data_IF_656630992938
#
_entry.id   IF_656630992938
#
_cell.length_a   1.000
_cell.length_b   1.000
_cell.length_c   1.000
_cell.angle_alpha   90.00
_cell.angle_beta   90.00
_cell.angle_gamma   90.00
#
_symmetry.space_group_name_H-M   'P 1'
#
loop_
_entity.id
_entity.type
_entity.pdbx_description
1 polymer ?
#
# COMPACT_ATOMS: atom_id res chain seq x y z
N UNK A 1 -21.73 5.27 -14.29
CA UNK A 1 -22.14 4.02 -13.33
C UNK A 1 -20.70 3.33 -12.84
N UNK A 2 -19.91 2.76 -13.81
CA UNK A 2 -18.38 2.03 -13.08
C UNK A 2 -18.11 3.14 -12.56
N UNK A 3 -17.98 3.92 -12.08
CA UNK A 3 -17.09 5.17 -11.44
C UNK A 3 -17.94 4.90 -10.02
N UNK A 4 -19.18 5.48 -10.05
CA UNK A 4 -20.12 4.97 -8.77
C UNK A 4 -19.87 3.61 -8.03
N UNK A 5 -19.99 2.51 -8.69
CA UNK A 5 -19.58 1.54 -8.27
C UNK A 5 -17.90 1.37 -7.72
N UNK A 6 -17.28 2.35 -8.55
CA UNK A 6 -15.94 1.86 -7.42
C UNK A 6 -16.06 2.89 -6.55
N UNK A 7 -16.60 3.80 -6.56
CA UNK A 7 -16.83 4.76 -5.16
C UNK A 7 -17.56 3.77 -4.13
N UNK A 8 -18.56 3.39 -4.46
CA UNK A 8 -19.18 1.83 -3.45
C UNK A 8 -17.54 0.94 -2.79
N UNK A 9 -17.41 0.33 -3.63
CA UNK A 9 -16.19 0.17 -3.37
C UNK A 9 -15.37 0.05 -2.62
N UNK A 10 -14.80 1.52 -2.49
CA UNK A 10 -13.71 2.37 -1.71
C UNK A 10 -14.36 2.23 -0.93
N UNK A 11 -15.57 3.33 -0.66
CA UNK A 11 -16.35 2.98 0.88
C UNK A 11 -16.21 1.94 1.68
N UNK A 12 -16.93 0.86 1.12
CA UNK A 12 -17.18 -0.31 1.58
C UNK A 12 -15.55 -0.78 2.02
N UNK A 13 -14.67 -0.99 1.51
CA UNK A 13 -13.09 -1.25 2.05
C UNK A 13 -12.71 -0.36 3.06
N UNK A 14 -13.24 0.83 3.39
CA UNK A 14 -12.72 1.52 4.35
C UNK A 14 -13.93 1.43 5.53
N UNK A 15 -15.02 1.37 5.39
CA UNK A 15 -15.83 0.56 6.39
C UNK A 15 -15.41 -0.38 7.14
N UNK A 16 -15.23 -1.58 6.45
CA UNK A 16 -14.47 -2.65 6.98
C UNK A 16 -13.13 -3.15 7.26
N UNK A 17 -12.20 -2.28 8.00
CA UNK A 17 -11.08 -2.39 8.20
C UNK A 17 -10.49 -3.70 8.29
N UNK A 18 -9.43 -4.30 7.86
CA UNK A 18 -8.85 -6.00 7.83
C UNK A 18 -7.48 -6.29 8.26
N UNK A 19 -7.29 -4.49 7.94
CA UNK A 19 -5.62 -5.13 9.32
C UNK A 19 -5.56 -4.07 10.49
N UNK A 20 -4.68 -4.34 11.51
CA UNK A 20 -4.55 -3.28 12.55
C UNK A 20 -4.10 -1.85 12.25
N UNK A 21 -2.98 -1.53 11.67
CA UNK A 21 -2.53 -0.82 11.45
C UNK A 21 -2.64 -0.39 10.34
N UNK A 22 -2.69 -1.16 9.47
CA UNK A 22 -3.31 0.02 7.77
C UNK A 22 -4.56 0.54 7.67
N UNK A 23 -5.94 -0.30 8.40
CA UNK A 23 -6.82 -0.41 8.59
C UNK A 23 -7.62 -0.94 6.87
N UNK A 24 -7.43 -0.41 6.06
CA UNK A 24 -7.92 -1.09 5.04
C UNK A 24 -7.34 -0.82 3.90
N UNK A 25 -7.44 -1.55 2.98
CA UNK A 25 -6.82 -0.52 1.11
C UNK A 25 -7.33 0.25 0.84
N UNK A 26 -7.27 1.05 -0.19
CA UNK A 26 -7.89 1.86 -0.92
C UNK A 26 -8.05 2.09 -2.95
N UNK A 27 -9.25 2.58 -3.13
CA UNK A 27 -9.42 2.36 -4.70
C UNK A 27 -8.76 3.77 -4.94
N UNK A 28 -8.31 3.97 -6.01
CA UNK A 28 -8.43 5.57 -6.67
C UNK A 28 -8.46 4.98 -8.70
N UNK A 29 -9.71 5.78 -8.38
CA UNK A 29 -9.92 5.99 -10.22
C UNK A 29 -8.92 7.40 -10.62
N UNK A 30 -8.02 6.79 -11.05
CA UNK A 30 -7.00 8.31 -11.66
C UNK A 30 -6.48 8.82 -12.62
N UNK A 31 -7.14 8.23 -13.76
CA UNK A 31 -7.32 8.26 -15.35
C UNK A 31 -8.45 8.00 -15.83
N UNK A 32 -9.16 8.49 -16.72
CA UNK A 32 -10.23 8.60 -17.82
C UNK A 32 -9.48 8.43 -18.95
N UNK A 33 -9.77 8.04 -19.89
CA UNK A 33 -9.70 8.75 -21.15
C UNK A 33 -10.79 7.81 -22.38
N UNK A 34 -11.06 8.90 -22.93
CA UNK A 34 -12.75 8.39 -24.34
C UNK A 34 -12.95 9.80 -24.82
N UNK A 35 -13.32 9.60 -26.25
CA UNK A 35 -14.08 10.53 -26.88
C UNK A 35 -13.13 11.17 -28.36
N UNK A 36 -13.81 11.71 -28.99
CA UNK A 36 -12.18 12.36 -29.65
C UNK A 36 -13.33 13.76 -29.88
N UNK A 37 -14.24 14.32 -29.76
CA UNK A 37 -14.99 15.29 -30.48
C UNK A 37 -16.12 15.60 -29.76
N UNK A 38 -16.76 16.50 -29.13
CA UNK A 38 -17.79 16.96 -28.38
C UNK A 38 -19.38 16.87 -28.95
N UNK A 39 -19.22 16.42 -30.33
CA UNK A 39 -21.17 16.33 -30.99
C UNK A 39 -20.86 14.92 -31.12
N UNK A 40 -19.97 13.55 -30.57
CA UNK A 40 -19.89 12.43 -30.64
C UNK A 40 -19.52 11.58 -29.36
N UNK A 41 -20.78 10.51 -29.12
CA UNK A 41 -20.86 9.31 -28.05
C UNK A 41 -19.46 8.98 -28.33
N UNK A 42 -18.53 8.60 -26.98
CA UNK A 42 -17.32 8.07 -27.23
C UNK A 42 -17.78 6.08 -27.35
N UNK A 43 -17.05 5.75 -28.34
CA UNK A 43 -17.06 3.92 -28.51
C UNK A 43 -16.32 3.46 -27.37
N UNK A 44 -15.49 3.92 -26.81
CA UNK A 44 -14.80 3.49 -26.05
C UNK A 44 -14.15 4.44 -24.82
N UNK A 45 -14.09 3.82 -23.42
CA UNK A 45 -13.48 4.78 -22.66
C UNK A 45 -12.98 3.78 -21.60
N UNK A 46 -11.61 4.31 -21.05
CA UNK A 46 -11.01 3.37 -20.22
C UNK A 46 -10.66 4.00 -18.94
N UNK A 47 -10.47 3.47 -18.08
CA UNK A 47 -10.41 4.02 -16.23
C UNK A 47 -9.19 3.07 -16.04
N UNK A 48 -7.77 3.89 -15.54
CA UNK A 48 -7.01 3.33 -15.03
C UNK A 48 -7.07 3.64 -13.40
N UNK A 49 -7.38 2.79 -12.89
CA UNK A 49 -7.56 2.41 -11.58
C UNK A 49 -6.60 1.95 -10.57
N UNK A 50 -5.90 2.80 -9.65
CA UNK A 50 -4.76 2.14 -8.38
C UNK A 50 -5.75 1.27 -7.64
N UNK A 51 -5.41 0.20 -6.81
CA UNK A 51 -5.90 -0.63 -5.70
C UNK A 51 -4.78 -0.75 -4.67
N UNK A 52 -4.41 -0.03 -3.98
CA UNK A 52 -3.90 -0.10 -2.60
C UNK A 52 -4.41 -1.20 -1.47
N UNK A 53 -3.77 -2.24 -1.69
CA UNK A 53 -3.99 -3.02 -0.66
C UNK A 53 -3.38 -3.54 0.56
N UNK A 54 -3.53 -4.18 1.37
CA UNK A 54 -2.92 -4.36 2.84
C UNK A 54 -2.50 -6.04 2.56
N UNK A 55 -1.60 -6.42 3.61
CA UNK A 55 -1.53 -7.65 3.52
C UNK A 55 -1.94 -8.65 3.86
N UNK A 56 -2.26 -9.55 2.88
CA UNK A 56 -3.10 -10.56 2.85
C UNK A 56 -4.20 -10.82 1.89
N UNK A 57 -4.35 -9.54 1.37
CA UNK A 57 -5.14 -9.24 -0.12
C UNK A 57 -4.43 -9.95 -1.27
N UNK A 58 -4.60 -10.30 -2.01
CA UNK A 58 -4.04 -10.98 -3.68
C UNK A 58 -4.90 -10.29 -4.83
N UNK A 59 -4.01 -10.19 -5.97
CA UNK A 59 -4.36 -9.52 -7.21
C UNK A 59 -5.39 -9.89 -7.62
N UNK A 60 -5.92 -11.39 -7.90
CA UNK A 60 -7.05 -12.13 -8.23
C UNK A 60 -8.77 -11.46 -7.38
N UNK A 61 -8.24 -11.16 -5.83
CA UNK A 61 -9.66 -11.16 -5.23
C UNK A 61 -9.60 -9.20 -5.60
N UNK A 62 -8.56 -8.72 -5.57
CA UNK A 62 -8.73 -7.40 -6.42
C UNK A 62 -9.52 -7.35 -7.50
N UNK A 63 -9.03 -7.84 -8.79
CA UNK A 63 -9.58 -8.55 -9.45
C UNK A 63 -11.25 -8.75 -9.98
N UNK A 64 -11.28 -9.69 -8.73
CA UNK A 64 -13.21 -9.67 -8.83
C UNK A 64 -13.55 -9.30 -7.95
N UNK A 65 -13.31 -8.45 -7.45
CA UNK A 65 -14.13 -7.43 -7.01
C UNK A 65 -14.09 -6.15 -7.68
N UNK A 66 -13.97 -5.92 -8.67
CA UNK A 66 -14.14 -4.72 -9.93
C UNK A 66 -14.91 -5.72 -11.22
N UNK A 67 -14.77 -6.99 -11.20
CA UNK A 67 -15.28 -7.91 -12.00
C UNK A 67 -16.66 -7.82 -12.15
N UNK A 68 -17.33 -8.01 -10.33
CA UNK A 68 -18.44 -8.05 -9.83
C UNK A 68 -19.21 -6.86 -10.29
N UNK A 69 -18.52 -5.56 -10.68
CA UNK A 69 -19.24 -4.19 -10.62
C UNK A 69 -19.49 -4.25 -11.72
N UNK A 70 -18.61 -4.88 -12.71
CA UNK A 70 -18.90 -4.84 -14.10
C UNK A 70 -20.14 -5.80 -14.44
N UNK A 71 -20.22 -7.24 -14.00
CA UNK A 71 -21.28 -8.05 -13.91
C UNK A 71 -22.52 -7.09 -13.96
N UNK A 72 -22.53 -6.77 -12.33
CA UNK A 72 -24.00 -6.09 -11.90
C UNK A 72 -24.24 -5.11 -13.36
N UNK A 73 -23.31 -4.17 -13.83
CA UNK A 73 -23.63 -3.40 -14.60
C UNK A 73 -24.19 -3.64 -16.12
N UNK A 74 -23.70 -5.22 -16.03
CA UNK A 74 -24.25 -5.71 -17.49
C UNK A 74 -25.26 -6.63 -17.27
N UNK A 75 -25.60 -6.91 -16.37
CA UNK A 75 -26.89 -7.23 -16.03
C UNK A 75 -28.25 -6.57 -16.06
N UNK A 76 -27.82 -5.14 -15.17
CA UNK A 76 -28.48 -3.93 -15.57
C UNK A 76 -28.72 -3.86 -16.84
N UNK A 77 -27.70 -3.42 -18.12
CA UNK A 77 -28.16 -3.03 -19.07
C UNK A 77 -27.34 -4.37 -19.48
N UNK A 78 -27.78 -4.71 -21.34
CA UNK A 78 -27.29 -6.02 -21.81
C UNK A 78 -26.29 -5.55 -22.81
N UNK A 79 -26.55 -3.40 -23.24
CA UNK A 79 -25.82 -3.44 -24.03
C UNK A 79 -24.32 -3.06 -23.30
N UNK A 80 -24.21 -3.19 -22.57
CA UNK A 80 -22.83 -2.63 -21.36
C UNK A 80 -22.18 -3.50 -21.59
N UNK A 81 -20.67 -3.12 -22.53
CA UNK A 81 -19.40 -4.34 -22.31
C UNK A 81 -18.44 -3.84 -22.12
N UNK A 82 -17.64 -4.16 -20.95
CA UNK A 82 -16.62 -4.25 -20.17
C UNK A 82 -15.65 -5.50 -19.77
N UNK A 83 -14.30 -4.73 -19.53
CA UNK A 83 -13.44 -5.82 -19.35
C UNK A 83 -12.65 -4.67 -18.28
N UNK A 84 -12.00 -5.82 -16.91
CA UNK A 84 -10.94 -5.59 -16.30
C UNK A 84 -9.60 -6.55 -16.89
N UNK A 85 -8.58 -5.42 -16.12
CA UNK A 85 -7.26 -6.17 -16.82
C UNK A 85 -6.21 -5.78 -15.76
N UNK A 86 -5.43 -6.63 -15.15
CA UNK A 86 -4.31 -5.97 -14.38
C UNK A 86 -2.98 -5.76 -14.79
N UNK A 87 -2.80 -4.74 -15.00
CA UNK A 87 -1.31 -4.59 -15.84
C UNK A 87 -0.22 -3.93 -14.99
N UNK A 88 -0.38 -3.75 -13.54
CA UNK A 88 0.70 -4.02 -12.86
C UNK A 88 0.51 -4.34 -11.34
N UNK A 89 1.30 -5.01 -10.73
CA UNK A 89 1.27 -5.95 -9.25
C UNK A 89 2.43 -5.26 -8.70
N UNK A 90 2.31 -5.09 -7.55
CA UNK A 90 2.93 -4.43 -6.55
C UNK A 90 2.82 -5.89 -4.68
N UNK A 91 3.52 -6.48 -4.60
CA UNK A 91 3.13 -6.60 -3.20
C UNK A 91 3.15 -5.95 -1.92
N UNK A 92 2.25 -6.20 -1.01
CA UNK A 92 2.46 -5.40 -0.04
C UNK A 92 3.32 -5.57 0.63
N UNK A 93 3.79 -5.14 1.88
CA UNK A 93 5.10 -6.02 2.88
C UNK A 93 4.02 -5.80 4.16
N UNK A 94 4.42 -6.62 5.12
CA UNK A 94 4.37 -7.57 6.46
C UNK A 94 5.47 -7.96 7.08
N UNK A 95 6.01 -7.68 8.28
CA UNK A 95 6.93 -8.36 9.03
C UNK A 95 6.00 -8.98 10.53
N UNK A 96 5.96 -10.05 11.17
CA UNK A 96 5.56 -10.72 12.17
C UNK A 96 6.26 -9.99 13.36
N UNK A 97 5.83 -9.63 13.94
CA UNK A 97 6.97 -8.61 15.09
C UNK A 97 7.43 -9.72 15.95
N UNK A 98 7.39 -11.19 15.68
CA UNK A 98 8.34 -12.00 16.49
C UNK A 98 9.67 -12.84 15.71
N UNK A 99 9.72 -11.71 14.39
CA UNK A 99 10.59 -11.99 13.22
C UNK A 99 11.86 -11.48 13.99
N UNK A 100 12.98 -12.15 14.01
CA UNK A 100 14.59 -12.20 14.36
C UNK A 100 15.19 -10.77 14.34
N UNK A 101 14.39 -10.39 12.92
CA UNK A 101 15.27 -9.03 12.66
C UNK A 101 14.59 -7.43 13.32
N UNK A 102 13.11 -7.73 13.61
CA UNK A 102 12.05 -6.85 14.10
C UNK A 102 12.88 -6.90 15.58
N UNK A 103 12.32 -8.26 16.40
CA UNK A 103 13.05 -8.28 17.48
C UNK A 103 14.38 -7.64 17.97
N UNK A 104 15.23 -7.46 17.24
CA UNK A 104 16.91 -7.03 17.13
C UNK A 104 16.51 -5.67 17.09
N UNK A 105 16.01 -5.02 16.50
CA UNK A 105 15.86 -3.70 15.81
C UNK A 105 14.99 -2.71 16.84
N UNK A 106 13.91 -3.64 17.60
CA UNK A 106 13.21 -2.83 18.47
C UNK A 106 13.81 -3.23 20.26
N UNK A 107 14.77 -4.32 20.20
CA UNK A 107 15.80 -4.07 21.53
C UNK A 107 16.49 -2.77 21.45
N UNK A 108 17.55 -2.61 20.23
CA UNK A 108 18.14 -1.85 20.53
C UNK A 108 17.92 -0.52 20.48
N UNK A 109 16.60 0.14 19.45
CA UNK A 109 15.98 1.20 19.71
C UNK A 109 15.72 1.35 21.34
N UNK A 110 14.49 0.45 21.71
CA UNK A 110 14.61 0.65 22.91
C UNK A 110 15.28 0.78 24.31
N UNK A 111 16.64 0.18 24.11
CA UNK A 111 17.72 0.71 24.77
C UNK A 111 18.30 2.33 24.41
N UNK A 112 18.29 2.44 23.19
CA UNK A 112 18.65 3.78 22.86
C UNK A 112 17.68 5.16 23.08
N UNK A 113 16.62 4.67 22.76
CA UNK A 113 15.41 5.82 22.98
C UNK A 113 14.96 5.94 24.56
N UNK A 114 15.07 5.30 25.56
CA UNK A 114 14.28 4.48 26.86
C UNK A 114 13.11 3.95 26.87
N UNK A 115 12.68 4.02 25.71
CA UNK A 115 11.08 3.17 25.74
C UNK A 115 11.20 2.54 24.21
N UNK A 116 10.13 1.26 24.30
CA UNK A 116 10.13 0.87 22.64
C UNK A 116 9.45 1.82 21.50
N UNK A 117 10.00 1.57 20.11
CA UNK A 117 9.22 2.62 19.19
C UNK A 117 8.10 2.19 19.05
N UNK A 118 7.12 3.15 18.47
CA UNK A 118 5.80 2.53 17.99
C UNK A 118 5.97 2.04 16.50
N UNK A 119 5.22 0.65 16.90
CA UNK A 119 5.27 0.12 15.25
C UNK A 119 4.05 0.64 14.61
N UNK A 120 4.41 0.98 13.28
CA UNK A 120 3.34 1.77 12.58
C UNK A 120 3.01 0.76 11.14
N UNK A 121 2.29 1.34 10.44
CA UNK A 121 1.59 0.60 9.16
C UNK A 121 1.87 2.09 8.18
N UNK A 122 2.47 2.08 7.12
CA UNK A 122 2.41 3.29 6.25
C UNK A 122 1.95 2.89 4.90
N UNK A 123 0.87 3.62 4.74
CA UNK A 123 0.48 3.45 3.39
C UNK A 123 1.10 3.87 1.89
N UNK A 124 2.43 3.45 1.62
CA UNK A 124 3.28 3.80 0.93
C UNK A 124 4.29 2.40 0.74
N UNK A 125 4.58 2.24 -0.53
CA UNK A 125 5.23 0.86 -0.85
C UNK A 125 5.99 0.80 -0.65
N UNK A 126 6.83 0.40 -0.49
CA UNK A 126 8.92 0.27 0.01
C UNK A 126 9.51 -1.31 -0.42
N UNK A 127 10.98 -0.91 -1.28
CA UNK A 127 11.53 -2.16 -1.64
C UNK A 127 11.61 -3.33 -0.57
N UNK A 128 11.26 -3.18 0.47
CA UNK A 128 10.87 -4.23 2.11
C UNK A 128 10.26 -5.20 0.58
N UNK A 129 9.43 -5.01 0.28
CA UNK A 129 8.18 -5.96 -0.34
C UNK A 129 9.20 -6.71 -1.50
N UNK A 130 10.00 -6.33 -2.36
CA UNK A 130 10.66 -7.11 -2.91
C UNK A 130 11.48 -8.05 -2.47
N UNK A 131 12.46 -7.29 -1.19
CA UNK A 131 13.40 -8.19 -0.50
C UNK A 131 12.84 -9.79 0.58
N UNK A 132 11.94 -9.09 0.87
CA UNK A 132 10.91 -9.89 1.78
C UNK A 132 10.19 -10.94 0.85
N UNK A 133 9.68 -10.60 -0.25
CA UNK A 133 9.28 -12.26 -1.28
C UNK A 133 10.63 -13.07 -1.89
N UNK A 134 11.34 -11.96 -1.96
CA UNK A 134 12.88 -12.92 -1.98
C UNK A 134 13.40 -13.66 -1.15
N UNK A 135 12.68 -13.90 0.33
CA UNK A 135 13.31 -14.86 1.82
C UNK A 135 13.24 -13.92 2.27
N UNK A 136 14.06 -12.69 2.30
CA UNK A 136 15.08 -12.35 2.85
C UNK A 136 14.88 -11.24 4.62
N UNK A 137 15.09 -11.86 5.64
CA UNK A 137 14.40 -10.92 6.29
C UNK A 137 14.92 -9.53 6.06
N UNK A 138 13.47 -8.68 6.45
CA UNK A 138 13.70 -7.00 6.71
C UNK A 138 12.77 -6.53 7.18
N UNK A 139 12.77 -5.50 7.94
CA UNK A 139 12.66 -4.06 8.55
C UNK A 139 12.56 -2.91 8.22
N UNK A 140 11.62 -2.18 8.13
CA UNK A 140 11.77 -0.34 7.78
C UNK A 140 11.83 0.05 8.97
N UNK A 141 13.19 0.86 9.24
CA UNK A 141 13.29 1.69 10.60
C UNK A 141 13.21 2.97 10.12
N UNK A 142 13.72 3.85 10.83
CA UNK A 142 14.17 5.19 10.38
C UNK A 142 14.00 6.42 11.33
N UNK A 143 14.92 7.43 11.36
CA UNK A 143 14.69 8.46 11.98
C UNK A 143 13.18 9.31 11.71
N UNK A 144 12.87 10.36 13.04
CA UNK A 144 11.55 11.23 12.82
C UNK A 144 11.55 12.26 11.91
N UNK A 145 10.35 12.57 11.56
CA UNK A 145 10.91 13.71 10.25
C UNK A 145 9.12 13.87 9.91
N UNK A 146 8.99 14.88 8.73
CA UNK A 146 7.86 15.20 8.67
C UNK A 146 7.62 15.45 6.96
N UNK A 147 6.54 15.76 6.43
CA UNK A 147 6.93 15.88 4.84
C UNK A 147 7.71 15.27 3.89
N UNK A 148 7.16 13.98 4.05
CA UNK A 148 7.64 13.30 2.75
C UNK A 148 7.05 13.85 1.34
N UNK A 149 8.27 13.49 0.77
CA UNK A 149 7.45 14.81 -0.64
C UNK A 149 6.66 15.74 -0.72
N UNK A 150 6.58 16.57 0.59
CA UNK A 150 6.11 17.37 0.15
C UNK A 150 7.33 18.49 -0.23
N UNK A 151 6.58 20.20 -0.47
CA UNK A 151 7.75 21.22 -0.51
C UNK A 151 8.39 21.53 0.56
N UNK A 152 7.57 21.13 2.58
CA UNK A 152 8.47 21.67 3.32
C UNK A 152 8.67 19.80 3.63
N UNK A 153 9.93 19.66 3.83
CA UNK A 153 10.55 18.18 4.26
C UNK A 153 11.20 18.50 5.07
N UNK A 154 11.45 17.95 6.42
CA UNK A 154 12.76 18.16 7.44
C UNK A 154 12.68 16.76 8.11
N UNK A 155 13.83 15.90 8.74
CA UNK A 155 14.50 15.32 9.84
C UNK A 155 15.08 15.70 10.68
N UNK A 156 14.65 15.13 12.06
CA UNK A 156 14.94 15.56 13.23
C UNK A 156 16.93 14.82 12.95
N UNK A 157 17.66 15.86 13.36
CA UNK A 157 19.46 15.17 13.14
C UNK A 157 19.42 14.29 14.26
N UNK A 158 18.87 14.75 15.43
CA UNK A 158 19.26 13.86 16.81
C UNK A 158 18.69 12.81 16.51
N UNK A 159 17.91 12.36 15.63
CA UNK A 159 16.98 10.98 15.74
C UNK A 159 17.68 10.29 14.51
N UNK A 160 18.06 11.27 13.94
CA UNK A 160 19.33 10.68 12.54
C UNK A 160 20.49 9.57 13.31
N UNK A 161 21.57 10.32 14.05
CA UNK A 161 22.14 10.16 15.38
C UNK A 161 22.04 8.58 15.66
N UNK A 162 20.61 8.62 16.57
CA UNK A 162 20.36 7.58 17.23
C UNK A 162 20.16 6.18 16.33
N UNK A 163 19.39 6.79 15.21
CA UNK A 163 19.09 5.93 13.91
C UNK A 163 19.90 5.31 13.68
N UNK A 164 21.11 5.46 13.01
CA UNK A 164 22.59 5.26 12.76
C UNK A 164 23.22 4.55 13.72
N UNK A 165 23.18 4.18 14.72
CA UNK A 165 23.65 3.46 16.00
C UNK A 165 22.97 2.53 16.38
N UNK A 166 21.85 2.37 15.97
CA UNK A 166 20.81 1.63 16.63
C UNK A 166 20.90 0.53 14.97
N UNK A 167 21.09 0.72 13.43
CA UNK A 167 20.82 0.11 12.60
C UNK A 167 22.72 -0.50 13.01
N UNK A 168 23.37 0.36 13.01
CA UNK A 168 25.18 -0.54 13.18
C UNK A 168 24.81 -1.40 14.21
N UNK A 169 24.30 -1.70 15.48
CA UNK A 169 24.35 -2.15 16.01
C UNK A 169 23.83 -3.42 16.06
N UNK A 170 22.56 -3.02 15.45
CA UNK A 170 21.87 -4.36 14.26
C UNK A 170 22.28 -5.25 13.62
N UNK A 171 23.12 -4.31 12.90
CA UNK A 171 24.07 -5.43 11.77
C UNK A 171 25.21 -5.87 12.22
N UNK A 172 25.45 -5.08 13.06
CA UNK A 172 27.08 -6.28 13.92
C UNK A 172 26.54 -7.22 14.68
N UNK A 173 24.99 -7.23 15.36
CA UNK A 173 24.50 -9.00 15.90
C UNK A 173 23.98 -9.72 15.20
N UNK A 174 23.17 -9.27 13.74
CA UNK A 174 22.27 -10.09 12.62
C UNK A 174 23.63 -10.42 11.76
N UNK A 175 24.34 -10.03 11.65
CA UNK A 175 25.32 -10.19 10.90
C UNK A 175 26.71 -11.16 10.80
N UNK A 176 26.89 -11.10 12.26
CA UNK A 176 28.13 -11.54 13.18
C UNK A 176 27.90 -13.04 13.70
#
# INVERSE_FOLDING_TARGET
>A
HVLVGLETLDQTLRANPTHPQLKSGSLHASLVRGGQELSSYPERCVVDVERRTVPGETPAQVQAQIQIILDELATADPAFKATVKTTFVRDSFGIPEDAPIFQLVNRFATQKLGQAPNVIGVPFWMDTAILSAAGIPCVAFGPSGTGAHAVVEWVDLESVAKCTEILLETAVEFCG
#
